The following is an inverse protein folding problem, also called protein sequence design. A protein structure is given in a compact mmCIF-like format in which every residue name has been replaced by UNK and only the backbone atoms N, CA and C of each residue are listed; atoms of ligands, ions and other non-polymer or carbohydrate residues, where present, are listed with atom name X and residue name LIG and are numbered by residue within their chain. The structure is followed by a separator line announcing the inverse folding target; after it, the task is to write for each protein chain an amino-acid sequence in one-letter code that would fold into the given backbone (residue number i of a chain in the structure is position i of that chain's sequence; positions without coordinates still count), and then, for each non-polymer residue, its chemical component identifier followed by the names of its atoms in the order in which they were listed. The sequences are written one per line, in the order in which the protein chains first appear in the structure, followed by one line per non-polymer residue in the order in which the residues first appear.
data_IF_880436053083
#
_entry.id   IF_880436053083
#
_cell.length_a   1.000
_cell.length_b   1.000
_cell.length_c   1.000
_cell.angle_alpha   90.00
_cell.angle_beta   90.00
_cell.angle_gamma   90.00
#
_symmetry.space_group_name_H-M   'P 1'
#
loop_
_entity.id
_entity.type
_entity.pdbx_description
1 polymer ?
#
# COMPACT_ATOMS: atom_id res chain seq x y z
N UNK A 1 34.98 -74.99 21.35
CA UNK A 1 34.00 -75.45 20.47
C UNK A 1 32.99 -74.59 20.67
N UNK A 2 32.77 -73.68 19.21
CA UNK A 2 31.92 -72.69 19.14
C UNK A 2 30.64 -73.25 18.53
N UNK A 3 29.97 -72.63 19.19
CA UNK A 3 28.29 -72.94 18.54
C UNK A 3 28.16 -72.13 16.80
N UNK A 4 27.78 -73.06 15.83
CA UNK A 4 27.17 -72.70 15.02
C UNK A 4 25.71 -72.01 15.09
N UNK A 5 25.99 -70.68 14.29
CA UNK A 5 24.79 -70.09 14.40
C UNK A 5 24.04 -70.67 13.49
N UNK A 6 23.35 -71.08 13.47
CA UNK A 6 21.92 -71.82 12.41
C UNK A 6 21.33 -70.19 11.75
N UNK A 7 21.70 -69.74 10.59
CA UNK A 7 21.26 -68.88 9.63
C UNK A 7 19.98 -68.65 9.59
N UNK A 8 18.88 -67.94 10.62
CA UNK A 8 17.67 -68.61 10.02
C UNK A 8 16.90 -67.33 8.51
N UNK A 9 17.03 -67.84 7.52
CA UNK A 9 16.21 -67.32 6.63
C UNK A 9 15.21 -66.62 6.90
N UNK A 10 15.07 -65.49 6.01
CA UNK A 10 13.76 -64.45 5.44
C UNK A 10 12.74 -65.57 5.26
N UNK A 11 11.52 -65.46 5.54
CA UNK A 11 11.05 -66.42 5.12
C UNK A 11 10.12 -65.63 3.61
N UNK A 12 9.64 -66.14 2.82
CA UNK A 12 9.06 -65.57 1.30
C UNK A 12 7.92 -64.70 1.18
N UNK A 13 7.67 -64.98 2.64
CA UNK A 13 6.26 -64.18 3.14
C UNK A 13 6.53 -62.45 3.33
N UNK A 14 7.67 -62.75 4.51
CA UNK A 14 7.97 -61.90 4.98
C UNK A 14 9.04 -60.58 3.48
N UNK A 15 9.81 -61.06 2.90
CA UNK A 15 10.26 -60.50 1.88
C UNK A 15 9.42 -60.05 1.07
N UNK A 16 8.15 -60.80 0.57
CA UNK A 16 6.71 -59.73 0.08
C UNK A 16 6.18 -58.65 0.75
N UNK A 17 6.29 -58.91 2.32
CA UNK A 17 5.84 -57.94 2.58
C UNK A 17 6.66 -56.61 2.87
N UNK A 18 7.78 -56.97 2.89
CA UNK A 18 8.97 -55.69 3.53
C UNK A 18 9.14 -55.26 1.93
N UNK A 19 8.90 -55.89 0.38
CA UNK A 19 8.50 -54.96 -0.53
C UNK A 19 7.33 -54.49 -1.30
N UNK A 20 6.42 -54.77 -0.08
CA UNK A 20 5.18 -54.26 -0.40
C UNK A 20 5.13 -52.44 0.35
N UNK A 21 5.77 -52.85 1.80
CA UNK A 21 5.99 -51.48 3.16
C UNK A 21 6.70 -50.70 1.49
N UNK A 22 7.79 -51.31 1.68
CA UNK A 22 9.10 -50.15 0.57
C UNK A 22 8.13 -49.59 -0.37
N UNK A 23 7.33 -50.23 -1.32
CA UNK A 23 6.72 -49.34 -2.06
C UNK A 23 5.91 -48.68 -1.84
N UNK A 24 5.28 -48.87 -0.64
CA UNK A 24 3.49 -47.74 -0.12
C UNK A 24 4.65 -46.53 0.09
N UNK A 25 5.71 -46.47 1.05
CA UNK A 25 6.37 -45.60 1.16
C UNK A 25 7.29 -44.74 0.67
N UNK A 26 7.80 -45.39 -0.15
CA UNK A 26 8.28 -45.12 -1.98
C UNK A 26 7.14 -43.85 -2.29
N UNK A 27 5.81 -44.28 -2.74
CA UNK A 27 4.83 -43.98 -3.57
C UNK A 27 4.61 -42.95 -2.67
N UNK A 28 4.39 -42.96 -1.29
CA UNK A 28 3.60 -41.41 -0.51
C UNK A 28 4.95 -40.39 -0.42
N UNK A 29 6.46 -40.91 -0.23
CA UNK A 29 7.27 -39.79 -0.78
C UNK A 29 7.62 -39.51 -1.46
N UNK A 30 7.48 -39.78 -2.28
CA UNK A 30 7.22 -39.01 -3.66
C UNK A 30 6.15 -38.09 -4.23
N UNK A 31 5.00 -38.54 -3.47
CA UNK A 31 3.89 -37.70 -4.12
C UNK A 31 3.86 -36.03 -2.96
N UNK A 32 4.77 -36.60 -1.90
CA UNK A 32 4.87 -35.13 -1.41
C UNK A 32 6.21 -34.26 -1.85
N UNK A 33 7.06 -34.72 -2.26
CA UNK A 33 8.62 -34.56 -2.98
C UNK A 33 7.49 -33.91 -4.13
N UNK A 34 7.29 -34.14 -4.81
CA UNK A 34 6.38 -33.63 -6.36
C UNK A 34 5.63 -32.25 -5.82
N UNK A 35 4.75 -32.36 -5.14
CA UNK A 35 4.01 -31.42 -4.24
C UNK A 35 4.53 -30.59 -3.71
N UNK A 36 5.56 -30.44 -3.35
CA UNK A 36 6.83 -29.43 -2.62
C UNK A 36 7.55 -28.48 -4.00
N UNK A 37 7.84 -29.34 -5.06
CA UNK A 37 8.43 -28.98 -5.91
C UNK A 37 7.52 -27.99 -7.02
N UNK A 38 6.23 -28.24 -6.88
CA UNK A 38 4.96 -27.53 -7.30
C UNK A 38 4.63 -25.98 -6.30
N UNK A 39 4.42 -26.31 -5.04
CA UNK A 39 4.62 -25.10 -4.50
C UNK A 39 5.57 -24.31 -4.46
N UNK A 40 7.08 -24.53 -4.48
CA UNK A 40 8.03 -23.53 -4.61
C UNK A 40 7.86 -23.20 -5.39
N UNK A 41 7.42 -23.99 -7.12
CA UNK A 41 7.34 -22.97 -8.12
C UNK A 41 6.50 -21.53 -8.07
N UNK A 42 5.51 -22.10 -7.95
CA UNK A 42 4.38 -21.40 -7.57
C UNK A 42 4.45 -19.91 -6.66
N UNK A 43 5.48 -20.27 -5.67
CA UNK A 43 6.22 -18.97 -4.74
C UNK A 43 7.20 -18.38 -5.40
N UNK A 44 7.46 -18.90 -6.08
CA UNK A 44 8.52 -17.76 -7.12
C UNK A 44 7.86 -17.17 -8.29
N UNK A 45 7.38 -17.55 -8.41
CA UNK A 45 6.19 -16.76 -9.44
C UNK A 45 5.67 -16.00 -9.37
N UNK A 46 4.59 -15.96 -7.76
CA UNK A 46 4.34 -14.91 -6.90
C UNK A 46 5.06 -13.84 -6.61
N UNK A 47 6.01 -14.32 -5.97
CA UNK A 47 7.08 -13.39 -5.84
C UNK A 47 7.51 -12.52 -7.15
N UNK A 48 7.85 -13.34 -7.43
CA UNK A 48 8.75 -11.96 -9.10
C UNK A 48 7.35 -11.33 -9.50
N UNK A 49 6.18 -11.36 -9.67
CA UNK A 49 5.18 -10.39 -9.83
C UNK A 49 4.98 -9.20 -8.83
N UNK A 50 5.55 -9.48 -7.35
CA UNK A 50 5.19 -8.57 -6.69
C UNK A 50 6.53 -7.89 -6.68
N UNK A 51 7.94 -8.26 -6.90
CA UNK A 51 8.88 -7.33 -7.18
C UNK A 51 8.60 -6.64 -8.59
N UNK A 52 8.04 -7.18 -9.60
CA UNK A 52 8.19 -6.02 -11.15
C UNK A 52 6.72 -5.00 -10.44
N UNK A 53 5.87 -5.25 -9.55
CA UNK A 53 5.10 -4.64 -9.29
C UNK A 53 5.74 -3.29 -8.26
N UNK A 54 6.45 -3.85 -7.67
CA UNK A 54 7.17 -2.79 -6.42
C UNK A 54 7.97 -1.73 -7.37
N UNK A 55 8.56 -2.69 -7.70
CA UNK A 55 9.68 -2.03 -9.06
C UNK A 55 9.07 -0.73 -10.31
N UNK A 56 7.98 -1.66 -10.89
CA UNK A 56 7.62 -0.58 -11.45
C UNK A 56 6.43 0.86 -11.03
N UNK A 57 5.98 0.40 -9.65
CA UNK A 57 5.40 1.45 -9.45
C UNK A 57 5.81 2.68 -8.79
N UNK A 58 7.13 2.76 -8.28
CA UNK A 58 8.47 3.47 -8.07
C UNK A 58 9.07 3.65 -8.96
N UNK A 59 9.12 2.99 -10.28
CA UNK A 59 9.88 3.50 -10.93
C UNK A 59 8.72 5.03 -11.99
N UNK A 60 8.10 4.24 -12.02
CA UNK A 60 6.21 5.42 -12.90
C UNK A 60 6.38 6.59 -12.25
N UNK A 61 5.76 6.58 -10.52
CA UNK A 61 5.49 7.35 -9.74
C UNK A 61 6.44 8.63 -9.69
N UNK A 62 7.89 7.77 -9.63
CA UNK A 62 8.81 8.74 -9.19
C UNK A 62 9.52 9.67 -11.05
N UNK A 63 9.21 9.04 -11.99
CA UNK A 63 9.06 9.90 -13.42
C UNK A 63 8.12 10.82 -13.18
N UNK A 64 6.87 10.17 -13.54
CA UNK A 64 5.75 11.45 -13.97
C UNK A 64 5.45 12.64 -12.75
N UNK A 65 6.07 12.34 -11.77
CA UNK A 65 6.27 13.52 -10.35
C UNK A 65 6.76 14.22 -10.99
N UNK A 66 8.11 14.27 -11.65
CA UNK A 66 8.74 14.67 -12.38
C UNK A 66 8.87 15.53 -13.42
N UNK A 67 7.31 15.18 -13.61
CA UNK A 67 7.35 15.75 -15.33
C UNK A 67 7.97 14.65 -16.48
N UNK A 68 8.14 13.74 -16.04
CA UNK A 68 9.08 12.72 -17.03
C UNK A 68 7.99 11.70 -17.49
N UNK A 69 7.42 12.26 -18.69
CA UNK A 69 6.40 11.11 -19.52
C UNK A 69 6.80 10.51 -20.76
N UNK A 70 6.36 9.70 -20.79
CA UNK A 70 6.65 9.36 -22.58
C UNK A 70 6.79 8.10 -21.93
N UNK A 71 6.47 6.89 -21.23
CA UNK A 71 6.37 5.27 -21.10
C UNK A 71 5.22 5.06 -21.66
N UNK A 72 5.91 3.58 -22.58
CA UNK A 72 4.87 2.86 -22.91
C UNK A 72 4.98 1.38 -23.02
N UNK A 73 3.86 0.92 -23.28
CA UNK A 73 4.10 -0.54 -23.51
C UNK A 73 4.26 -1.21 -24.75
N UNK A 74 5.18 -1.93 -24.80
CA UNK A 74 5.45 -2.68 -26.45
C UNK A 74 5.61 -4.20 -25.93
N UNK A 75 5.29 -4.94 -26.92
CA UNK A 75 5.70 -6.40 -26.94
C UNK A 75 7.50 -6.53 -26.74
N UNK A 76 7.75 -7.68 -25.66
CA UNK A 76 9.12 -8.44 -25.30
C UNK A 76 9.33 -9.08 -26.75
N UNK A 77 10.37 -8.97 -27.02
CA UNK A 77 11.34 -9.65 -28.11
C UNK A 77 11.63 -10.81 -27.83
N UNK A 78 11.92 -11.02 -26.55
CA UNK A 78 12.22 -12.71 -26.57
C UNK A 78 11.02 -13.41 -25.96
N UNK A 79 9.78 -13.02 -25.21
CA UNK A 79 8.83 -13.75 -25.04
C UNK A 79 7.70 -13.49 -25.89
N UNK A 80 6.70 -14.83 -26.34
CA UNK A 80 5.48 -14.05 -27.40
C UNK A 80 4.38 -14.11 -26.09
N UNK A 81 3.74 -13.21 -26.67
CA UNK A 81 2.88 -13.20 -25.36
C UNK A 81 3.15 -12.06 -24.27
N UNK A 82 4.24 -11.19 -23.89
CA UNK A 82 4.67 -10.47 -22.76
C UNK A 82 4.44 -8.82 -23.40
N UNK A 83 4.41 -8.08 -22.16
CA UNK A 83 4.52 -6.43 -22.46
C UNK A 83 5.64 -6.23 -21.35
N UNK A 84 6.72 -5.22 -22.01
CA UNK A 84 6.91 -4.65 -21.16
C UNK A 84 6.60 -3.19 -21.06
N UNK A 85 6.90 -2.15 -20.18
CA UNK A 85 7.25 -1.21 -20.02
C UNK A 85 8.71 -0.88 -20.56
N UNK A 86 8.63 0.08 -21.55
CA UNK A 86 9.36 1.26 -21.75
C UNK A 86 9.72 2.65 -21.62
N UNK A 87 10.86 3.30 -21.25
CA UNK A 87 11.18 4.96 -20.90
C UNK A 87 10.78 5.38 -22.29
N UNK A 88 11.00 6.37 -22.17
CA UNK A 88 11.07 7.70 -23.69
C UNK A 88 11.87 6.83 -24.44
N UNK A 89 13.34 6.60 -23.96
CA UNK A 89 14.29 6.30 -25.26
C UNK A 89 13.98 4.77 -25.46
N UNK A 90 12.45 3.96 -25.42
CA UNK A 90 12.33 2.68 -25.91
C UNK A 90 12.87 1.47 -25.03
N UNK A 91 13.87 2.02 -24.26
CA UNK A 91 14.23 0.81 -23.31
C UNK A 91 13.60 0.63 -22.46
N UNK A 92 13.40 -1.11 -22.23
CA UNK A 92 12.58 -1.87 -21.17
C UNK A 92 13.36 -1.63 -19.90
N UNK A 93 12.52 -1.15 -19.26
CA UNK A 93 12.25 -1.32 -17.93
C UNK A 93 11.96 -1.95 -16.73
N UNK A 94 10.45 -2.77 -17.57
CA UNK A 94 9.75 -4.11 -16.61
C UNK A 94 9.33 -5.09 -17.49
N UNK A 95 8.95 -6.03 -17.42
CA UNK A 95 9.02 -7.35 -18.36
C UNK A 95 7.61 -8.11 -17.69
N UNK A 96 7.22 -9.22 -18.34
CA UNK A 96 6.49 -9.69 -17.80
C UNK A 96 4.18 -9.14 -17.38
N UNK A 97 4.34 -8.32 -17.82
CA UNK A 97 2.90 -8.03 -18.34
C UNK A 97 2.13 -8.73 -19.33
N UNK A 98 0.71 -8.92 -18.90
CA UNK A 98 0.24 -9.30 -19.95
C UNK A 98 -0.14 -8.67 -20.91
N UNK A 99 -0.81 -9.14 -22.21
CA UNK A 99 -1.62 -8.81 -23.50
C UNK A 99 -3.03 -8.27 -23.04
N UNK A 100 -3.48 -7.21 -23.20
CA UNK A 100 -4.74 -6.81 -23.12
C UNK A 100 -5.24 -7.01 -24.35
N UNK A 101 -6.67 -7.91 -24.63
CA UNK A 101 -7.18 -8.40 -25.63
C UNK A 101 -6.46 -8.71 -26.94
N UNK A 102 -4.85 -9.18 -26.48
CA UNK A 102 -3.87 -9.77 -27.41
C UNK A 102 -2.77 -8.74 -28.21
N UNK A 103 -2.97 -7.15 -27.27
CA UNK A 103 -2.12 -6.13 -27.34
C UNK A 103 -1.54 -5.64 -26.07
N UNK A 104 -0.35 -5.07 -26.49
CA UNK A 104 0.42 -3.92 -25.53
C UNK A 104 -0.52 -2.88 -25.77
N UNK A 105 -1.26 -2.43 -25.01
CA UNK A 105 -2.42 -0.85 -25.15
C UNK A 105 -1.39 0.15 -24.33
N UNK A 106 -0.65 0.91 -24.60
CA UNK A 106 -0.39 2.26 -23.53
C UNK A 106 -1.69 2.74 -23.57
N UNK A 107 -2.79 2.97 -24.13
CA UNK A 107 -3.67 3.72 -23.74
C UNK A 107 -4.42 3.22 -22.59
N UNK A 108 -4.30 1.89 -21.99
CA UNK A 108 -4.58 1.39 -21.10
C UNK A 108 -3.56 1.34 -20.55
N UNK A 109 -2.64 1.13 -20.28
CA UNK A 109 -1.40 1.26 -19.52
C UNK A 109 -1.07 2.50 -18.72
N UNK A 110 -1.27 4.06 -19.49
CA UNK A 110 -1.43 5.38 -18.26
C UNK A 110 -2.72 6.04 -19.55
N UNK A 111 -3.60 6.72 -18.79
CA UNK A 111 -4.30 7.33 -19.19
C UNK A 111 -4.19 8.80 -18.08
N UNK A 112 -4.81 9.83 -18.43
CA UNK A 112 -5.02 10.39 -17.74
C UNK A 112 -6.30 10.58 -16.60
N UNK A 113 -5.89 10.83 -15.51
CA UNK A 113 -6.68 10.34 -14.44
C UNK A 113 -7.85 11.17 -14.62
N UNK A 114 -9.22 10.77 -14.22
CA UNK A 114 -10.14 11.61 -14.55
C UNK A 114 -11.06 11.40 -12.81
N UNK A 115 -11.83 12.77 -12.22
CA UNK A 115 -12.55 12.91 -11.31
C UNK A 115 -13.86 12.75 -11.75
N UNK A 116 -14.55 13.16 -12.61
CA UNK A 116 -15.45 12.85 -13.23
C UNK A 116 -15.29 12.13 -14.88
N UNK A 117 -16.32 11.28 -14.88
CA UNK A 117 -15.99 11.03 -16.70
C UNK A 117 -15.93 11.47 -17.82
N UNK A 118 -14.88 11.47 -18.29
CA UNK A 118 -14.82 12.76 -19.45
C UNK A 118 -14.03 13.94 -19.36
N UNK A 119 -13.75 14.18 -17.78
CA UNK A 119 -13.13 15.47 -17.28
C UNK A 119 -11.55 15.08 -16.65
N UNK A 120 -10.74 15.07 -17.77
CA UNK A 120 -9.33 14.75 -17.55
C UNK A 120 -8.78 15.99 -16.98
N UNK A 121 -7.57 15.54 -15.68
CA UNK A 121 -7.30 16.23 -15.46
C UNK A 121 -5.72 16.45 -15.62
N UNK A 122 -5.37 17.99 -15.67
CA UNK A 122 -3.87 17.78 -16.20
C UNK A 122 -2.85 17.26 -14.74
N UNK A 123 -2.02 16.43 -15.27
CA UNK A 123 -0.91 16.13 -14.45
C UNK A 123 -1.50 15.32 -13.41
N UNK A 124 -2.42 14.51 -13.30
CA UNK A 124 -3.09 13.73 -12.81
C UNK A 124 -2.81 11.97 -14.19
N UNK A 125 -2.00 11.52 -13.85
CA UNK A 125 -2.24 10.11 -14.08
C UNK A 125 -2.25 8.78 -13.88
N UNK A 126 -3.65 8.31 -14.21
CA UNK A 126 -3.78 6.17 -13.64
C UNK A 126 -3.07 5.86 -14.39
N UNK A 127 -1.91 4.39 -13.67
CA UNK A 127 -1.39 3.45 -14.42
C UNK A 127 -2.24 2.41 -14.03
N UNK A 128 -2.59 1.18 -15.18
CA UNK A 128 -2.66 -0.21 -14.93
C UNK A 128 -1.84 -0.91 -15.70
N UNK A 129 -1.47 -1.97 -14.66
CA UNK A 129 -0.89 -3.13 -15.08
C UNK A 129 -1.64 -4.63 -15.03
N UNK A 130 -1.63 -5.12 -16.44
CA UNK A 130 -2.03 -6.56 -16.22
C UNK A 130 -1.00 -7.51 -16.31
N UNK A 131 -1.49 -8.60 -15.25
CA UNK A 131 -0.80 -9.85 -15.11
C UNK A 131 -1.89 -10.82 -15.91
N UNK A 132 -0.87 -11.88 -16.01
CA UNK A 132 -1.47 -13.46 -16.39
C UNK A 132 -2.12 -14.00 -15.31
N UNK A 133 -2.89 -14.88 -14.59
CA UNK A 133 -3.16 -15.98 -14.27
C UNK A 133 -2.75 -16.97 -14.21
N UNK A 134 -3.14 -18.13 -13.74
CA UNK A 134 -2.74 -19.58 -13.65
C UNK A 134 -3.47 -19.93 -14.55
N UNK A 135 -5.09 -19.84 -14.42
CA UNK A 135 -6.30 -20.48 -15.11
C UNK A 135 -6.18 -19.62 -16.03
N UNK A 136 -5.09 -18.30 -16.91
CA UNK A 136 -5.36 -18.10 -17.74
C UNK A 136 -6.49 -16.42 -18.26
N UNK A 137 -6.50 -16.19 -16.95
CA UNK A 137 -7.38 -15.17 -16.74
C UNK A 137 -6.13 -13.75 -16.13
N UNK A 138 -7.25 -12.51 -16.72
CA UNK A 138 -5.89 -11.07 -16.07
C UNK A 138 -6.15 -10.47 -14.87
N UNK A 139 -5.20 -9.98 -14.31
CA UNK A 139 -5.57 -9.49 -12.95
C UNK A 139 -4.90 -8.49 -13.32
N UNK A 140 -5.23 -7.30 -13.12
CA UNK A 140 -5.24 -5.66 -13.50
C UNK A 140 -4.72 -5.24 -11.81
N UNK A 141 -3.72 -4.38 -11.52
CA UNK A 141 -3.65 -4.11 -10.97
C UNK A 141 -3.41 -2.32 -11.21
N UNK A 142 -4.15 -1.57 -10.77
CA UNK A 142 -3.84 0.31 -11.12
C UNK A 142 -3.52 1.35 -10.18
N UNK A 143 -2.70 2.20 -10.02
CA UNK A 143 -2.32 3.26 -9.16
C UNK A 143 -2.54 4.69 -9.92
N UNK A 144 -2.49 5.28 -8.88
CA UNK A 144 -2.65 7.26 -9.45
C UNK A 144 -1.53 7.56 -8.92
N UNK A 145 -0.80 8.66 -10.09
CA UNK A 145 0.44 9.64 -9.66
C UNK A 145 0.07 11.01 -10.03
N UNK A 146 0.49 11.99 -9.35
CA UNK A 146 0.48 13.26 -9.60
C UNK A 146 1.58 14.47 -10.18
N UNK A 147 1.93 15.20 -11.09
CA UNK A 147 3.33 15.76 -11.54
C UNK A 147 3.00 16.90 -10.06
N UNK A 148 4.74 16.88 -9.69
CA UNK A 148 4.84 18.03 -8.62
C UNK A 148 4.44 19.26 -9.28
N UNK A 149 4.77 20.02 -10.35
CA UNK A 149 4.85 21.36 -10.69
C UNK A 149 2.98 21.70 -11.46
N UNK A 150 2.64 20.84 -11.72
CA UNK A 150 1.08 21.20 -12.13
C UNK A 150 -0.10 20.37 -10.75
N UNK A 151 0.41 20.78 -9.72
CA UNK A 151 -0.52 20.80 -8.42
C UNK A 151 -1.91 21.87 -8.69
N UNK A 152 -2.81 21.00 -8.46
CA UNK A 152 -4.18 21.67 -8.44
C UNK A 152 -5.04 21.16 -7.37
N UNK A 153 -5.73 21.81 -6.26
CA UNK A 153 -6.16 21.30 -5.06
C UNK A 153 -7.75 21.28 -5.71
N UNK A 154 -7.68 20.39 -5.87
CA UNK A 154 -9.65 19.91 -6.85
C UNK A 154 -10.40 19.25 -5.81
N UNK A 155 -11.48 19.72 -5.95
CA UNK A 155 -12.69 19.83 -5.00
C UNK A 155 -13.30 18.56 -5.50
N UNK A 156 -13.78 17.61 -5.05
CA UNK A 156 -14.77 16.54 -5.45
C UNK A 156 -14.98 15.48 -6.16
N UNK A 157 -14.36 14.21 -5.71
CA UNK A 157 -14.50 12.89 -6.42
C UNK A 157 -14.74 11.68 -5.35
N UNK A 158 -15.85 11.21 -5.26
CA UNK A 158 -16.31 10.23 -4.70
C UNK A 158 -15.95 8.89 -5.56
N UNK A 159 -15.14 8.56 -6.38
CA UNK A 159 -14.53 7.16 -6.80
C UNK A 159 -13.62 6.41 -5.71
N UNK A 160 -14.55 5.13 -5.54
CA UNK A 160 -14.09 3.63 -5.05
C UNK A 160 -12.94 3.19 -5.84
N UNK A 161 -11.89 2.81 -5.29
CA UNK A 161 -10.34 2.47 -5.20
C UNK A 161 -9.45 2.18 -4.94
N UNK A 162 -8.62 1.13 -4.38
CA UNK A 162 -7.86 1.10 -3.61
C UNK A 162 -6.20 1.73 -4.09
N UNK A 163 -6.21 2.74 -3.75
CA UNK A 163 -4.86 3.75 -3.65
C UNK A 163 -3.64 3.38 -2.47
N UNK A 164 -2.53 2.66 -3.36
CA UNK A 164 -1.04 3.00 -2.45
C UNK A 164 -0.31 4.54 -3.15
N UNK A 165 -0.76 5.49 -2.41
CA UNK A 165 0.20 6.74 -2.50
C UNK A 165 1.72 6.56 -1.90
N UNK A 166 2.42 5.62 -2.92
CA UNK A 166 3.94 5.23 -2.47
C UNK A 166 4.61 7.02 -2.58
N UNK A 167 4.19 7.54 -1.54
CA UNK A 167 5.78 8.84 -1.09
C UNK A 167 6.85 8.80 -1.74
N UNK A 168 7.67 9.47 -2.83
CA UNK A 168 8.93 10.01 -2.80
C UNK A 168 8.90 10.60 -1.25
N UNK A 169 10.67 10.20 -0.73
CA UNK A 169 10.94 11.21 0.04
C UNK A 169 10.29 12.37 0.67
N UNK A 170 9.26 11.44 1.35
CA UNK A 170 8.38 12.68 2.51
C UNK A 170 9.58 13.27 3.38
N UNK A 171 9.49 14.49 3.47
CA UNK A 171 10.05 14.99 4.22
C UNK A 171 9.69 15.10 5.58
N UNK A 172 11.00 14.30 6.60
CA UNK A 172 10.78 13.67 8.12
C UNK A 172 9.49 14.21 8.50
N UNK A 173 8.07 13.61 9.21
CA UNK A 173 7.58 14.20 9.75
C UNK A 173 7.91 14.90 11.21
N UNK A 174 9.28 14.80 11.31
CA UNK A 174 9.74 15.37 12.38
C UNK A 174 10.20 16.95 11.94
N UNK A 175 10.61 16.83 10.57
CA UNK A 175 11.17 18.17 9.94
C UNK A 175 9.47 19.35 9.74
N UNK A 176 8.86 18.82 9.27
CA UNK A 176 7.38 19.45 9.33
C UNK A 176 7.10 20.20 10.75
N UNK A 177 6.82 18.73 11.73
CA UNK A 177 6.26 19.49 12.75
C UNK A 177 7.58 19.75 13.47
N UNK A 178 8.87 20.22 13.44
CA UNK A 178 9.69 21.29 14.01
C UNK A 178 9.31 22.84 13.34
N UNK A 179 8.81 22.65 12.33
CA UNK A 179 8.89 24.26 11.11
C UNK A 179 7.38 24.65 11.42
N UNK A 180 6.44 23.74 11.91
CA UNK A 180 5.31 23.93 12.18
C UNK A 180 5.15 24.75 13.72
N UNK A 181 6.10 24.25 14.87
CA UNK A 181 6.31 24.71 16.33
C UNK A 181 6.45 26.12 16.18
N UNK A 182 5.79 26.63 17.37
CA UNK A 182 5.60 28.09 17.40
C UNK A 182 5.38 29.63 16.54
N UNK A 183 4.60 29.02 15.63
CA UNK A 183 3.95 29.80 14.67
C UNK A 183 2.66 30.16 15.48
N UNK A 184 2.06 31.51 15.13
CA UNK A 184 0.85 32.05 15.74
C UNK A 184 -0.03 31.58 15.43
N UNK A 185 -0.16 30.74 14.32
CA UNK A 185 -1.24 29.78 13.78
C UNK A 185 -1.74 28.50 14.47
N UNK A 186 -0.73 28.39 15.38
CA UNK A 186 -0.76 26.52 15.71
C UNK A 186 -0.95 26.69 17.21
N UNK A 187 -1.97 26.26 17.63
CA UNK A 187 -2.53 25.75 18.83
C UNK A 187 -1.79 25.19 19.73
N UNK A 188 -0.69 25.65 21.26
CA UNK A 188 -0.24 23.97 21.36
C UNK A 188 -1.21 23.93 22.52
N UNK A 189 -1.54 22.37 22.46
CA UNK A 189 -2.71 21.66 23.18
C UNK A 189 -2.07 20.12 22.84
N UNK A 190 -2.82 19.69 23.98
CA UNK A 190 -2.67 18.04 24.01
C UNK A 190 -3.99 17.44 24.56
N UNK A 191 -4.86 18.64 24.93
CA UNK A 191 -6.62 18.07 25.16
C UNK A 191 -7.64 18.41 23.87
N UNK A 192 -7.69 16.99 24.07
CA UNK A 192 -8.94 17.22 22.70
C UNK A 192 -10.00 17.23 22.77
N UNK A 193 -10.36 17.77 24.02
CA UNK A 193 -11.37 18.94 24.01
C UNK A 193 -11.18 20.00 23.91
N UNK A 194 -9.90 20.75 23.89
CA UNK A 194 -9.78 21.65 23.26
C UNK A 194 -9.19 22.36 22.20
N UNK A 195 -9.14 21.00 21.29
CA UNK A 195 -9.02 20.76 20.18
C UNK A 195 -10.20 21.02 19.23
N UNK A 196 -11.17 20.07 20.48
CA UNK A 196 -12.75 19.90 19.16
C UNK A 196 -13.27 21.44 19.64
N UNK A 197 -13.40 21.83 20.52
CA UNK A 197 -13.87 23.31 20.77
C UNK A 197 -13.61 24.59 19.77
N UNK A 198 -11.59 24.26 19.77
CA UNK A 198 -11.63 25.49 19.31
C UNK A 198 -11.58 25.64 17.47
N UNK A 199 -11.78 27.02 17.43
CA UNK A 199 -11.95 27.36 16.14
C UNK A 199 -10.47 27.32 15.25
N UNK A 200 -9.05 27.06 15.62
CA UNK A 200 -8.01 27.04 15.23
C UNK A 200 -8.16 25.23 13.92
N UNK A 201 -7.09 25.51 13.42
CA UNK A 201 -7.12 24.33 12.29
C UNK A 201 -5.74 23.34 12.95
N UNK A 202 -4.80 24.01 13.25
CA UNK A 202 -3.50 23.61 13.88
C UNK A 202 -3.43 23.04 15.13
N UNK A 203 -2.69 21.92 15.57
CA UNK A 203 -2.70 22.20 16.55
C UNK A 203 -1.38 21.40 17.14
N UNK A 204 -0.82 21.54 17.97
CA UNK A 204 0.72 20.84 18.20
C UNK A 204 0.57 20.37 20.04
N UNK A 205 1.43 19.37 19.88
CA UNK A 205 1.10 18.38 21.36
C UNK A 205 2.75 17.90 21.38
N UNK A 206 3.07 18.62 22.76
CA UNK A 206 4.42 17.88 23.21
C UNK A 206 4.94 16.66 24.15
N UNK A 207 3.89 16.23 23.44
CA UNK A 207 3.82 14.64 24.49
C UNK A 207 3.00 13.79 23.16
N UNK A 208 2.72 12.59 24.25
CA UNK A 208 1.35 11.60 23.61
C UNK A 208 -0.02 11.94 23.60
N UNK A 209 -0.66 11.71 22.51
CA UNK A 209 -2.27 12.15 22.50
C UNK A 209 -2.83 10.66 22.35
N UNK A 210 -3.05 10.10 23.60
CA UNK A 210 -3.57 9.27 24.04
C UNK A 210 -5.01 8.82 24.06
N UNK A 211 -5.87 8.32 23.68
CA UNK A 211 -7.46 7.47 23.43
C UNK A 211 -8.39 8.71 23.67
N UNK A 212 -8.28 9.80 22.58
CA UNK A 212 -8.90 10.67 22.19
C UNK A 212 -10.41 10.10 21.31
N UNK A 213 -11.17 10.00 21.12
CA UNK A 213 -12.14 10.56 20.11
C UNK A 213 -12.18 11.41 19.31
N UNK A 214 -12.36 10.86 17.77
CA UNK A 214 -11.88 11.43 16.68
C UNK A 214 -12.82 12.30 16.60
N UNK A 215 -14.52 12.48 17.29
CA UNK A 215 -15.63 12.88 16.99
C UNK A 215 -15.27 14.81 17.26
N UNK A 216 -15.55 15.79 16.09
CA UNK A 216 -15.74 16.88 16.44
C UNK A 216 -14.57 17.54 16.05
N UNK A 217 -13.60 16.68 15.26
CA UNK A 217 -11.98 16.62 14.57
C UNK A 217 -12.02 17.36 13.08
N UNK A 218 -13.06 17.80 12.76
CA UNK A 218 -13.01 17.97 10.97
C UNK A 218 -12.63 18.17 10.54
N UNK A 219 -11.60 18.72 9.50
CA UNK A 219 -11.07 19.93 8.91
C UNK A 219 -9.66 20.05 9.94
N UNK A 220 -8.96 19.39 10.98
CA UNK A 220 -8.40 19.68 12.10
C UNK A 220 -7.32 19.07 11.60
N UNK A 221 -5.79 19.58 11.46
CA UNK A 221 -4.11 19.00 12.01
C UNK A 221 -3.70 19.20 13.20
N UNK A 222 -3.34 17.77 13.69
CA UNK A 222 -2.52 17.86 14.84
C UNK A 222 -1.41 17.11 14.68
N UNK A 223 -0.60 17.47 15.17
CA UNK A 223 0.79 17.32 15.52
C UNK A 223 1.02 16.53 16.65
N UNK A 224 2.09 15.47 16.76
CA UNK A 224 2.47 15.22 17.85
C UNK A 224 4.05 14.95 18.16
N UNK A 225 5.21 15.21 18.99
CA UNK A 225 5.97 15.19 19.49
C UNK A 225 6.60 13.64 19.41
N UNK A 226 5.98 12.58 20.39
CA UNK A 226 5.58 11.61 20.16
C UNK A 226 4.60 10.66 19.44
N UNK A 227 3.38 10.04 20.08
CA UNK A 227 2.79 8.81 19.25
C UNK A 227 1.24 9.19 19.19
N UNK A 228 0.23 9.46 18.46
CA UNK A 228 -1.26 9.23 18.63
C UNK A 228 -2.03 8.61 18.69
N UNK A 229 -2.36 8.21 19.63
CA UNK A 229 -3.66 6.97 19.89
C UNK A 229 -5.08 7.59 19.57
N UNK A 230 -6.04 7.30 18.59
CA UNK A 230 -6.99 7.65 18.77
C UNK A 230 -7.85 6.21 18.67
N UNK A 231 -10.00 6.30 19.11
CA UNK A 231 -10.54 5.91 18.83
C UNK A 231 -11.61 6.13 18.26
N UNK A 232 -12.21 5.09 17.20
CA UNK A 232 -13.42 5.78 16.25
C UNK A 232 -14.60 4.66 17.16
N UNK A 233 -15.74 5.30 17.61
CA UNK A 233 -16.37 4.19 18.60
C UNK A 233 -18.08 4.91 17.74
N UNK A 234 -19.03 4.11 17.99
CA UNK A 234 -20.46 4.03 18.00
C UNK A 234 -21.21 4.68 16.47
N UNK A 235 -20.06 4.44 15.81
CA UNK A 235 -20.19 5.29 14.04
C UNK A 235 -19.81 6.76 13.62
N UNK A 236 -19.40 6.97 15.12
CA UNK A 236 -18.75 8.21 14.76
C UNK A 236 -17.84 8.69 13.26
N UNK A 237 -17.86 8.91 12.63
CA UNK A 237 -17.71 9.48 11.45
C UNK A 237 -16.64 10.62 11.34
N UNK A 238 -15.11 10.57 11.04
CA UNK A 238 -14.79 12.22 10.84
C UNK A 238 -14.18 12.49 9.31
N UNK A 239 -14.32 13.08 8.74
CA UNK A 239 -13.93 13.70 7.39
C UNK A 239 -12.73 14.55 7.73
N UNK A 240 -12.07 14.54 6.69
CA UNK A 240 -10.75 15.50 6.53
C UNK A 240 -9.89 15.42 7.78
N UNK A 241 -9.46 15.13 8.65
CA UNK A 241 -8.19 14.48 9.66
C UNK A 241 -6.37 14.62 9.19
N UNK A 242 -6.14 15.37 10.05
CA UNK A 242 -4.76 15.45 9.46
C UNK A 242 -3.74 14.98 10.93
N UNK A 243 -3.40 13.87 10.43
CA UNK A 243 -2.63 13.52 11.85
C UNK A 243 -0.85 13.07 11.85
N UNK A 244 -0.34 14.15 12.26
CA UNK A 244 1.12 14.20 11.86
C UNK A 244 1.97 13.85 13.87
N UNK A 245 2.87 12.78 13.68
CA UNK A 245 3.46 12.33 14.84
C UNK A 245 4.55 11.82 14.11
N UNK A 246 6.01 12.08 15.23
CA UNK A 246 7.20 11.76 15.22
C UNK A 246 7.43 10.35 15.59
N UNK A 247 6.68 9.71 16.17
CA UNK A 247 6.51 8.10 16.62
C UNK A 247 4.99 7.73 15.96
N UNK A 248 4.66 6.59 16.47
CA UNK A 248 3.68 5.77 16.17
C UNK A 248 2.11 6.33 16.07
N UNK A 249 1.31 6.00 15.17
CA UNK A 249 -0.08 6.41 15.21
C UNK A 249 -0.74 4.91 15.33
N UNK A 250 -1.45 4.97 16.52
CA UNK A 250 -2.48 3.81 16.42
C UNK A 250 -4.13 4.08 17.21
N UNK A 251 -4.68 3.59 16.17
CA UNK A 251 -6.21 3.71 15.62
C UNK A 251 -6.87 2.47 16.26
N UNK A 252 -7.94 2.66 17.37
CA UNK A 252 -8.35 1.24 18.11
C UNK A 252 -10.05 1.71 17.60
N UNK A 253 -10.95 1.05 17.79
CA UNK A 253 -12.45 1.20 17.84
C UNK A 253 -13.57 -0.16 17.81
N UNK A 254 -14.75 0.80 19.01
CA UNK A 254 -15.62 -0.35 19.04
C UNK A 254 -16.98 0.28 18.30
N UNK A 255 -17.57 -0.99 17.97
CA UNK A 255 -19.12 -0.72 18.44
C UNK A 255 -19.28 0.43 16.61
N UNK A 256 -18.76 -0.03 15.93
CA UNK A 256 -18.97 0.29 14.37
C UNK A 256 -19.63 -0.46 13.76
N UNK A 257 -20.54 -0.36 12.53
CA UNK A 257 -21.06 -0.91 12.09
C UNK A 257 -21.04 -0.44 10.38
N UNK A 258 -21.13 0.93 9.87
CA UNK A 258 -20.76 2.12 9.30
C UNK A 258 -19.92 3.61 9.42
N UNK A 259 -18.74 3.60 10.47
CA UNK A 259 -18.38 4.40 10.78
C UNK A 259 -17.21 4.65 9.05
N UNK A 260 -16.92 6.03 8.78
CA UNK A 260 -16.15 6.52 7.82
C UNK A 260 -15.13 7.57 8.77
N UNK A 261 -13.73 6.96 8.32
CA UNK A 261 -12.73 7.80 8.68
C UNK A 261 -11.76 8.07 7.76
N UNK A 262 -11.95 9.76 7.49
CA UNK A 262 -11.00 10.03 6.36
C UNK A 262 -10.37 11.38 6.21
N UNK A 263 -9.13 10.79 5.84
CA UNK A 263 -7.85 11.87 6.60
C UNK A 263 -6.50 11.26 5.91
N UNK A 264 -5.49 12.71 6.09
CA UNK A 264 -3.99 11.74 5.87
C UNK A 264 -3.27 11.90 7.41
N UNK A 265 -2.51 10.38 7.53
CA UNK A 265 -1.83 9.82 8.23
C UNK A 265 -0.22 9.79 8.03
N UNK A 266 0.45 10.31 8.94
CA UNK A 266 1.77 10.71 8.39
C UNK A 266 2.52 10.30 10.29
N UNK A 267 3.12 8.92 10.11
CA UNK A 267 4.13 8.90 10.93
C UNK A 267 5.55 9.03 10.42
N UNK A 268 6.78 9.06 11.39
CA UNK A 268 8.00 8.66 11.48
C UNK A 268 8.36 7.50 11.85
N UNK A 269 7.08 6.36 12.51
CA UNK A 269 7.19 4.94 12.49
C UNK A 269 5.93 4.16 12.75
N UNK A 270 5.56 3.21 13.24
CA UNK A 270 4.37 2.54 12.83
C UNK A 270 3.48 3.22 12.78
N UNK A 271 2.48 3.05 11.81
CA UNK A 271 1.03 2.67 11.76
C UNK A 271 0.11 1.86 11.86
N UNK A 272 -0.67 1.74 12.43
CA UNK A 272 -1.33 0.62 13.14
C UNK A 272 -2.44 1.01 13.23
N UNK A 273 -4.02 0.69 12.32
CA UNK A 273 -4.86 0.82 12.39
C UNK A 273 -6.03 -0.38 12.11
N UNK A 274 -6.78 -0.24 13.63
CA UNK A 274 -7.64 -1.53 13.88
C UNK A 274 -8.87 -0.94 14.25
N UNK A 275 -9.99 -1.19 13.58
CA UNK A 275 -11.36 -0.85 14.14
C UNK A 275 -12.70 -1.90 12.96
N UNK A 276 -13.26 -2.53 13.41
CA UNK A 276 -14.28 -3.60 12.75
C UNK A 276 -15.44 -2.38 12.44
N UNK A 277 -15.78 -2.59 11.29
CA UNK A 277 -16.50 -1.62 10.58
C UNK A 277 -16.48 -0.30 10.70
N UNK A 278 -15.34 0.02 10.18
CA UNK A 278 -15.04 1.46 9.83
C UNK A 278 -14.13 1.27 8.16
N UNK A 279 -14.91 2.11 7.81
CA UNK A 279 -14.30 2.70 6.22
C UNK A 279 -12.74 3.92 6.24
N UNK A 280 -11.77 3.59 5.77
CA UNK A 280 -11.27 4.38 5.82
C UNK A 280 -10.84 4.56 4.17
N UNK A 281 -10.93 6.28 4.43
CA UNK A 281 -10.74 7.09 3.33
C UNK A 281 -9.99 8.11 3.15
N UNK A 282 -8.00 7.74 2.19
CA UNK A 282 -7.53 9.23 2.57
C UNK A 282 -5.62 8.59 2.29
N UNK A 283 -4.94 9.17 2.71
CA UNK A 283 -3.57 8.81 2.88
C UNK A 283 -3.11 8.36 3.99
N UNK A 284 -1.92 7.14 4.09
CA UNK A 284 -1.17 6.51 4.88
C UNK A 284 0.05 7.13 4.45
N UNK A 285 1.08 7.80 5.37
CA UNK A 285 2.79 7.63 5.36
C UNK A 285 3.35 6.88 6.57
N UNK A 286 4.10 6.42 6.63
CA UNK A 286 5.14 5.75 7.15
C UNK A 286 6.34 5.43 6.87
N UNK A 287 7.21 5.79 7.31
CA UNK A 287 8.30 5.53 7.41
C UNK A 287 9.40 4.11 7.89
N UNK A 288 8.23 3.31 8.40
CA UNK A 288 8.34 1.76 8.98
C UNK A 288 7.23 0.88 8.87
N UNK A 289 6.60 0.61 9.64
CA UNK A 289 5.44 -0.66 9.19
C UNK A 289 4.19 0.04 9.48
N UNK A 290 3.32 -0.52 8.21
CA UNK A 290 1.87 -0.48 8.26
C UNK A 290 1.09 -1.14 8.52
N UNK A 291 0.12 -1.29 9.27
CA UNK A 291 -0.88 -2.49 9.26
C UNK A 291 -2.32 -2.09 9.34
N UNK A 292 -3.21 -2.60 8.57
CA UNK A 292 -5.18 -1.82 8.56
C UNK A 292 -5.45 -3.37 8.93
N UNK A 293 -6.06 -3.51 9.82
CA UNK A 293 -7.16 -4.99 10.58
C UNK A 293 -8.68 -4.46 10.13
N UNK A 294 -9.46 -5.00 10.13
CA UNK A 294 -10.69 -5.16 9.85
C UNK A 294 -11.76 -4.20 9.55
N UNK A 295 -11.18 -3.40 8.82
CA UNK A 295 -11.78 -2.09 7.79
C UNK A 295 -12.54 -2.84 6.73
N UNK A 296 -13.70 -2.40 6.60
CA UNK A 296 -14.77 -2.75 5.58
C UNK A 296 -14.83 -2.10 3.98
N UNK A 297 -14.03 -0.69 4.29
CA UNK A 297 -13.68 -0.41 2.93
C UNK A 297 -12.43 0.34 2.93
N UNK A 298 -11.73 0.39 2.18
CA UNK A 298 -10.41 0.91 1.87
C UNK A 298 -10.63 1.59 0.21
N UNK A 299 -10.90 3.46 0.63
CA UNK A 299 -11.10 4.44 -0.40
C UNK A 299 -10.18 5.71 -0.25
N UNK A 300 -10.06 6.18 -1.61
CA UNK A 300 -9.01 7.36 -1.29
C UNK A 300 -9.76 8.40 -1.12
N UNK A 301 -9.57 9.74 -0.21
CA UNK A 301 -10.06 11.27 -0.32
C UNK A 301 -8.82 11.76 -0.22
N UNK A 302 -8.96 12.58 -1.58
CA UNK A 302 -8.26 13.56 -2.01
C UNK A 302 -8.54 15.06 -1.33
N UNK A 303 -9.23 15.21 -0.48
CA UNK A 303 -9.59 16.21 0.25
C UNK A 303 -8.42 16.66 1.37
N UNK A 304 -8.19 15.29 2.00
CA UNK A 304 -7.17 15.36 3.74
C UNK A 304 -5.55 16.12 3.11
N UNK A 305 -5.14 16.32 1.95
CA UNK A 305 -3.84 16.88 1.72
C UNK A 305 -4.11 17.74 1.81
N UNK A 306 -5.17 18.84 1.14
CA UNK A 306 -5.41 19.97 1.34
C UNK A 306 -5.21 20.63 2.80
N UNK A 307 -5.47 19.66 3.70
CA UNK A 307 -5.37 20.30 4.91
C UNK A 307 -3.44 20.59 5.33
N UNK A 308 -2.68 20.06 4.81
CA UNK A 308 -1.50 20.34 5.11
C UNK A 308 -0.74 21.80 4.03
N UNK A 309 -1.66 22.06 3.25
CA UNK A 309 -1.02 23.15 2.13
C UNK A 309 -0.74 24.22 2.53
N UNK A 310 -1.13 25.62 3.77
CA UNK A 310 -0.82 26.58 3.47
C UNK A 310 0.80 26.58 4.24
N UNK A 311 1.46 25.60 4.30
CA UNK A 311 2.68 26.03 4.81
C UNK A 311 3.55 24.97 4.01
N UNK A 312 3.32 24.78 2.64
CA UNK A 312 3.86 23.38 1.79
C UNK A 312 4.45 24.39 0.74
N UNK A 313 4.90 25.62 0.56
CA UNK A 313 5.73 26.00 -1.15
C UNK A 313 7.41 25.01 -0.91
N UNK A 314 6.97 24.29 -1.37
CA UNK A 314 8.03 23.24 -2.16
C UNK A 314 9.48 23.87 -2.99
N UNK A 315 9.18 25.17 -3.06
CA UNK A 315 10.33 25.50 -4.00
C UNK A 315 11.71 25.59 -3.01
N UNK A 316 12.05 25.23 -1.91
CA UNK A 316 12.77 25.55 -0.94
C UNK A 316 13.27 24.34 -0.54
N UNK A 317 13.11 23.37 -0.65
CA UNK A 317 13.69 21.94 -0.92
C UNK A 317 14.75 21.55 -1.89
N UNK A 318 14.66 22.43 -2.39
CA UNK A 318 15.69 21.89 -3.79
C UNK A 318 17.19 22.29 -3.67
N UNK A 319 17.81 23.01 -2.44
CA UNK A 319 19.09 22.75 -2.42
C UNK A 319 19.44 22.40 -1.01
N UNK A 320 20.25 20.88 -0.80
CA UNK A 320 20.91 20.29 -0.16
C UNK A 320 21.06 18.61 -0.49
#
# INVERSE_FOLDING_TARGET
MMPSRRQTGFTLVELMVAMAIGTIIILGAGQLFLTTFQTFQKVDELNRKQETVIFATSRLVNAYRKGETGYTLAKTTDIPNECSIRNSSGEPIVGGLALYEGECSTERFVRAGELTPGEPIEGYHRFTLDFKRDDGSLESLSFHTMERQKRSCLPGGNEEGDAFLAGSRVPSPVSFIDSMQGRDEVLKTCSASEMRESSEKFFYCDNNLNNFDVEGLNGKVIMAEQGISFQVNNNQSTVDIGLVAKNAINMNGSNNQNAQLSGVFWSAQNISLGSNGVSFVGSVLSTSNFTMNNFSSQEESRESWCLLEPYYSLDEAVEE
#
